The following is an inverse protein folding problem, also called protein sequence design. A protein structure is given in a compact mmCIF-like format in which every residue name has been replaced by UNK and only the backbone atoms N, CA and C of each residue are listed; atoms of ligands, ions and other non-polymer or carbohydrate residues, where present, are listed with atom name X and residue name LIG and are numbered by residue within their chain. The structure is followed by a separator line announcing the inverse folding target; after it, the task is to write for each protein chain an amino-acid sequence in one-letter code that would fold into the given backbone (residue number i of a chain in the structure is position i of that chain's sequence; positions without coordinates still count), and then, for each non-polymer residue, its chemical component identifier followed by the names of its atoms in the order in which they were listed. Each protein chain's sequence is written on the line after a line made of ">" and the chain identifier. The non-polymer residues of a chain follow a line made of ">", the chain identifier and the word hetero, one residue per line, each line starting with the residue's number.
data_IF_671403357905
#
_entry.id   IF_671403357905
#
_cell.length_a   1.000
_cell.length_b   1.000
_cell.length_c   1.000
_cell.angle_alpha   90.00
_cell.angle_beta   90.00
_cell.angle_gamma   90.00
#
_symmetry.space_group_name_H-M   'P 1'
#
loop_
_entity.id
_entity.type
_entity.pdbx_description
1 polymer ?
#
# COMPACT_ATOMS: atom_id res chain seq x y z
N UNK A 1 -25.91 -44.63 0.82
CA UNK A 1 -24.33 -43.96 0.43
C UNK A 1 -24.78 -42.69 1.53
N UNK A 2 -23.58 -43.15 3.19
CA UNK A 2 -24.06 -42.21 3.82
C UNK A 2 -23.08 -41.23 3.79
N UNK A 3 -23.05 -40.16 4.13
CA UNK A 3 -22.22 -38.96 4.25
C UNK A 3 -21.15 -39.06 5.29
N UNK A 4 -19.93 -39.33 5.33
CA UNK A 4 -18.73 -39.62 6.52
C UNK A 4 -19.09 -37.86 7.24
N UNK A 5 -19.89 -37.54 8.54
CA UNK A 5 -19.84 -36.19 8.97
C UNK A 5 -17.64 -36.62 9.22
N UNK A 6 -17.31 -35.67 8.83
CA UNK A 6 -15.76 -35.83 9.77
C UNK A 6 -16.00 -35.32 11.04
N UNK A 7 -16.10 -36.00 12.15
CA UNK A 7 -16.07 -35.70 13.63
C UNK A 7 -14.72 -35.17 14.00
N UNK A 8 -14.77 -33.47 14.12
CA UNK A 8 -13.49 -32.90 15.08
C UNK A 8 -13.18 -33.72 16.53
N UNK A 9 -11.86 -34.04 16.62
CA UNK A 9 -11.78 -34.65 18.00
C UNK A 9 -11.28 -33.97 19.06
N UNK A 10 -12.33 -33.63 19.77
CA UNK A 10 -12.35 -32.42 20.96
C UNK A 10 -13.35 -31.34 20.81
N UNK A 11 -14.67 -31.55 20.87
CA UNK A 11 -15.65 -30.28 20.65
C UNK A 11 -15.69 -29.39 21.35
N UNK A 12 -14.52 -28.50 21.50
CA UNK A 12 -14.32 -26.76 22.04
C UNK A 12 -14.81 -26.25 20.80
N UNK A 13 -16.20 -25.45 21.31
CA UNK A 13 -16.74 -24.68 19.98
C UNK A 13 -15.88 -23.43 20.00
N UNK A 14 -15.09 -23.46 18.40
CA UNK A 14 -14.26 -22.03 17.92
C UNK A 14 -14.75 -21.17 18.98
N UNK A 15 -13.41 -20.68 19.40
CA UNK A 15 -13.28 -18.82 20.18
C UNK A 15 -13.95 -17.91 18.99
N UNK A 16 -15.38 -17.46 19.27
CA UNK A 16 -15.62 -17.02 18.36
C UNK A 16 -15.61 -15.57 18.76
N UNK A 17 -15.04 -14.71 18.49
CA UNK A 17 -15.18 -13.32 18.71
C UNK A 17 -15.92 -11.99 18.02
N UNK A 18 -17.13 -11.89 18.56
CA UNK A 18 -17.61 -10.65 17.84
C UNK A 18 -17.44 -9.16 18.06
N UNK A 19 -17.26 -8.59 16.67
CA UNK A 19 -16.96 -7.01 16.63
C UNK A 19 -17.74 -6.20 17.42
N UNK A 20 -19.10 -6.49 18.19
CA UNK A 20 -19.23 -5.42 19.53
C UNK A 20 -19.09 -5.59 20.61
N UNK A 21 -18.72 -7.22 20.72
CA UNK A 21 -17.97 -7.05 22.07
C UNK A 21 -16.98 -6.49 22.20
N UNK A 22 -15.83 -5.44 21.07
CA UNK A 22 -14.43 -5.04 21.18
C UNK A 22 -15.05 -3.93 21.10
N UNK A 23 -14.17 -3.18 22.40
CA UNK A 23 -14.04 -1.80 23.23
C UNK A 23 -13.66 -0.97 21.46
N UNK A 24 -14.61 0.25 21.73
CA UNK A 24 -14.23 1.29 20.21
C UNK A 24 -13.20 2.12 20.84
N UNK A 25 -12.92 2.60 20.09
CA UNK A 25 -11.40 3.60 19.92
C UNK A 25 -11.90 4.68 20.99
N UNK A 26 -13.38 5.68 20.58
CA UNK A 26 -13.60 6.62 21.47
C UNK A 26 -13.98 5.89 22.37
N UNK A 27 -13.96 4.90 23.01
CA UNK A 27 -14.85 4.71 24.33
C UNK A 27 -12.95 4.32 25.06
N UNK A 28 -11.73 4.04 24.56
CA UNK A 28 -10.71 3.49 25.07
C UNK A 28 -9.83 4.62 26.21
N UNK A 29 -9.63 4.68 27.35
CA UNK A 29 -9.02 5.72 28.02
C UNK A 29 -7.41 6.24 27.74
N UNK A 30 -7.13 7.34 27.26
CA UNK A 30 -5.81 7.39 27.04
C UNK A 30 -4.85 6.79 28.17
N UNK A 31 -4.01 5.74 27.67
CA UNK A 31 -3.24 5.43 27.88
C UNK A 31 -1.94 5.68 28.82
N UNK A 32 -1.70 6.69 28.16
CA UNK A 32 -0.57 7.47 28.15
C UNK A 32 -0.66 9.30 28.40
N UNK A 33 0.02 9.77 29.60
CA UNK A 33 0.30 11.27 29.90
C UNK A 33 0.52 11.52 28.00
N UNK A 34 -0.09 12.66 27.75
CA UNK A 34 0.62 13.33 26.39
C UNK A 34 1.67 13.99 27.06
N UNK A 35 3.04 14.06 26.11
CA UNK A 35 3.51 15.12 26.50
C UNK A 35 3.65 17.00 25.92
N UNK A 36 3.64 17.61 26.77
CA UNK A 36 3.70 18.98 26.38
C UNK A 36 4.70 19.90 25.98
N UNK A 37 4.44 19.62 24.12
CA UNK A 37 5.36 20.26 23.77
C UNK A 37 5.53 21.62 23.50
N UNK A 38 4.55 22.10 23.65
CA UNK A 38 4.59 23.46 24.10
C UNK A 38 5.93 24.68 24.15
N UNK A 39 6.21 24.47 25.14
CA UNK A 39 7.66 24.84 25.22
C UNK A 39 8.83 24.91 24.41
N UNK A 40 8.89 23.59 23.57
CA UNK A 40 9.98 22.88 22.83
C UNK A 40 10.21 23.88 21.53
N UNK A 41 9.10 24.48 20.96
CA UNK A 41 9.28 25.50 19.51
C UNK A 41 7.77 25.38 18.96
N UNK A 42 7.95 25.90 18.06
CA UNK A 42 6.50 25.74 16.77
C UNK A 42 5.98 24.51 16.79
N UNK A 43 5.20 24.24 16.50
CA UNK A 43 4.19 22.38 15.90
C UNK A 43 4.97 22.85 14.68
N UNK A 44 5.09 21.24 14.22
CA UNK A 44 5.13 20.93 12.83
C UNK A 44 4.20 21.16 11.86
N UNK A 45 2.99 21.18 12.30
CA UNK A 45 1.67 21.59 11.77
C UNK A 45 0.85 23.13 12.09
N UNK A 46 0.68 24.14 11.43
CA UNK A 46 -0.13 24.87 11.76
C UNK A 46 -1.42 24.83 12.41
N UNK A 47 -1.90 24.05 11.82
CA UNK A 47 -3.52 23.39 11.71
C UNK A 47 -3.22 21.76 11.88
N UNK A 48 -4.15 21.00 12.53
CA UNK A 48 -4.25 19.54 12.94
C UNK A 48 -4.23 18.84 11.44
N UNK A 49 -4.03 18.03 11.02
CA UNK A 49 -3.75 17.08 9.50
C UNK A 49 -4.96 16.27 9.68
N UNK A 50 -5.22 15.87 10.78
CA UNK A 50 -6.49 14.58 10.83
C UNK A 50 -6.94 15.31 12.84
N UNK A 51 -8.11 16.46 12.36
CA UNK A 51 -8.89 16.50 13.26
C UNK A 51 -9.87 15.49 13.94
N UNK A 52 -10.19 15.90 15.36
CA UNK A 52 -11.14 15.50 15.68
C UNK A 52 -12.64 14.73 15.22
N UNK A 53 -12.71 13.93 15.33
CA UNK A 53 -14.34 13.26 14.50
C UNK A 53 -14.72 12.37 15.18
N UNK A 54 -15.73 12.11 16.01
CA UNK A 54 -16.53 11.32 16.94
C UNK A 54 -17.37 9.89 16.35
N UNK A 55 -17.77 10.16 14.86
CA UNK A 55 -17.99 9.39 13.93
C UNK A 55 -17.14 8.49 13.94
N UNK A 56 -15.89 9.10 12.49
CA UNK A 56 -14.70 8.32 12.62
C UNK A 56 -14.11 7.20 13.80
N UNK A 57 -14.16 8.23 15.05
CA UNK A 57 -13.68 7.11 16.14
C UNK A 57 -14.21 6.19 16.85
N UNK A 58 -15.80 6.20 16.52
CA UNK A 58 -16.17 4.99 16.99
C UNK A 58 -16.38 3.73 16.03
N UNK A 59 -15.61 4.22 14.63
CA UNK A 59 -15.80 2.72 13.89
C UNK A 59 -14.16 2.21 13.88
N UNK A 60 -13.40 2.57 14.41
CA UNK A 60 -11.64 2.63 14.80
C UNK A 60 -11.92 1.21 16.18
N UNK A 61 -11.64 0.36 15.89
CA UNK A 61 -10.94 -1.09 17.24
C UNK A 61 -9.41 -0.80 17.18
N UNK A 62 -8.89 -1.14 18.09
CA UNK A 62 -7.66 -1.81 18.61
C UNK A 62 -7.87 -3.07 19.14
N UNK A 63 -7.35 -4.10 18.58
CA UNK A 63 -7.80 -5.43 18.80
C UNK A 63 -5.99 -6.36 19.14
N UNK A 64 -5.67 -6.82 20.24
CA UNK A 64 -5.21 -8.06 20.08
C UNK A 64 -5.70 -9.24 20.51
N UNK A 65 -4.97 -10.20 19.26
CA UNK A 65 -6.06 -11.47 19.39
C UNK A 65 -5.59 -12.07 18.24
N UNK A 66 -6.38 -13.80 17.53
CA UNK A 66 -6.16 -14.10 16.80
C UNK A 66 -7.62 -13.47 15.62
N UNK A 67 -6.90 -13.01 14.43
CA UNK A 67 -8.00 -12.25 14.17
C UNK A 67 -8.75 -13.63 13.19
N UNK A 68 -8.48 -15.27 12.75
CA UNK A 68 -9.26 -15.98 12.19
C UNK A 68 -10.34 -16.84 13.14
N UNK A 69 -10.50 -15.77 14.08
CA UNK A 69 -11.67 -15.73 15.59
C UNK A 69 -12.54 -14.77 15.19
N UNK A 70 -12.72 -13.82 14.14
CA UNK A 70 -13.46 -12.71 14.45
C UNK A 70 -14.36 -13.12 13.11
N UNK A 71 -15.36 -12.36 13.67
CA UNK A 71 -16.61 -12.58 12.84
C UNK A 71 -17.22 -11.28 12.29
N UNK A 72 -16.76 -11.20 11.41
CA UNK A 72 -16.14 -10.12 10.64
C UNK A 72 -17.06 -10.33 8.85
N UNK A 73 -17.52 -8.88 8.29
CA UNK A 73 -17.20 -9.48 6.68
C UNK A 73 -15.97 -9.49 6.22
N UNK A 74 -14.95 -9.30 6.39
CA UNK A 74 -13.61 -9.55 6.01
C UNK A 74 -12.74 -9.65 6.89
N UNK A 75 -11.68 -10.51 6.64
CA UNK A 75 -10.47 -10.27 7.10
C UNK A 75 -9.44 -10.25 6.57
N UNK A 76 -8.46 -9.55 6.61
CA UNK A 76 -6.94 -9.54 6.02
C UNK A 76 -6.11 -10.23 5.96
N UNK A 77 -5.54 -10.83 4.98
CA UNK A 77 -4.82 -11.93 5.41
C UNK A 77 -3.30 -11.29 3.80
N UNK A 78 -1.75 -11.09 4.89
CA UNK A 78 -0.50 -10.38 4.67
C UNK A 78 0.03 -12.10 3.98
N UNK A 79 0.78 -12.16 2.97
CA UNK A 79 0.95 -13.08 2.45
C UNK A 79 2.06 -13.19 1.68
N UNK A 80 2.47 -14.14 0.54
CA UNK A 80 3.24 -13.81 -0.38
C UNK A 80 2.51 -13.80 -2.28
N UNK A 81 3.68 -13.45 -2.97
CA UNK A 81 2.99 -13.62 -4.56
C UNK A 81 2.82 -14.86 -4.74
N UNK A 82 2.85 -15.97 -4.55
CA UNK A 82 2.52 -17.12 -4.87
C UNK A 82 1.44 -17.96 -3.72
N UNK A 83 0.93 -16.79 -2.91
CA UNK A 83 -0.43 -17.05 -1.77
C UNK A 83 -0.08 -18.30 -0.92
N UNK A 84 1.41 -18.69 -0.68
CA UNK A 84 1.54 -19.87 -0.11
C UNK A 84 2.90 -19.64 1.18
N UNK A 85 2.41 -18.46 1.82
CA UNK A 85 3.38 -17.77 2.95
C UNK A 85 3.07 -18.52 4.23
N UNK A 86 3.60 -18.94 4.82
CA UNK A 86 3.98 -19.42 6.14
C UNK A 86 4.25 -18.50 7.13
N UNK A 87 3.66 -18.06 7.35
CA UNK A 87 3.57 -17.24 8.57
C UNK A 87 2.44 -17.48 9.89
N UNK A 88 2.43 -16.87 10.67
CA UNK A 88 1.68 -17.08 12.23
C UNK A 88 0.34 -16.88 11.89
N UNK A 89 -0.18 -15.87 11.10
CA UNK A 89 -1.33 -15.18 11.07
C UNK A 89 -2.06 -16.65 9.80
N UNK A 90 -1.35 -16.43 8.89
CA UNK A 90 -1.83 -17.00 7.57
C UNK A 90 -1.80 -18.48 7.93
N UNK A 91 -1.10 -19.20 8.88
CA UNK A 91 -1.11 -20.55 9.50
C UNK A 91 -2.41 -20.78 10.07
N UNK A 92 -3.02 -19.83 10.90
CA UNK A 92 -4.06 -20.16 11.26
C UNK A 92 -5.31 -20.15 11.09
N UNK A 93 -5.60 -18.64 9.55
CA UNK A 93 -6.39 -18.49 8.86
C UNK A 93 -6.45 -19.53 7.89
N UNK A 94 -5.47 -20.63 7.50
CA UNK A 94 -5.86 -21.73 6.43
C UNK A 94 -5.73 -22.94 7.58
N UNK A 95 -5.48 -22.98 8.34
CA UNK A 95 -6.16 -24.41 9.69
C UNK A 95 -7.16 -24.09 9.79
N UNK A 96 -8.20 -22.51 10.74
CA UNK A 96 -9.59 -22.56 10.48
C UNK A 96 -10.20 -22.60 9.23
N UNK A 97 -9.98 -21.69 7.67
CA UNK A 97 -10.54 -22.16 6.78
C UNK A 97 -11.16 -23.42 6.47
N UNK A 98 -10.00 -24.43 6.65
CA UNK A 98 -10.15 -25.73 6.47
C UNK A 98 -9.27 -25.29 4.54
N UNK A 99 -9.33 -26.90 4.32
CA UNK A 99 -8.82 -27.31 2.81
C UNK A 99 -9.37 -26.16 1.77
N UNK A 100 -10.64 -26.28 1.73
CA UNK A 100 -11.41 -25.59 0.58
C UNK A 100 -10.90 -24.61 0.10
N UNK A 101 -10.12 -23.30 1.14
CA UNK A 101 -9.48 -22.09 0.96
C UNK A 101 -8.28 -22.32 0.17
N UNK A 102 -7.37 -23.17 -0.32
CA UNK A 102 -6.65 -23.69 -0.65
C UNK A 102 -7.10 -23.98 -2.00
N UNK A 103 -8.02 -24.98 -2.22
CA UNK A 103 -8.80 -25.59 -3.72
C UNK A 103 -9.27 -23.89 -4.37
N UNK A 104 -9.97 -23.17 -3.56
CA UNK A 104 -10.09 -21.95 -4.27
C UNK A 104 -9.08 -21.13 -4.59
N UNK A 105 -8.28 -20.98 -3.92
CA UNK A 105 -6.90 -20.31 -4.38
C UNK A 105 -5.93 -20.75 -5.31
N UNK A 106 -5.91 -22.08 -5.53
CA UNK A 106 -5.09 -22.69 -6.49
C UNK A 106 -5.94 -22.24 -7.92
N UNK A 107 -7.13 -22.61 -7.79
CA UNK A 107 -7.84 -22.94 -8.84
C UNK A 107 -8.38 -20.92 -9.40
N UNK A 108 -8.67 -20.16 -8.57
CA UNK A 108 -9.16 -18.68 -8.93
C UNK A 108 -7.88 -17.85 -9.23
N UNK A 109 -7.24 -18.16 -7.90
CA UNK A 109 -6.14 -17.07 -8.27
C UNK A 109 -4.77 -16.92 -8.69
N UNK A 110 -4.00 -18.24 -8.16
CA UNK A 110 -2.86 -18.97 -8.32
C UNK A 110 -1.86 -17.75 -8.12
N UNK A 111 -1.71 -16.59 -8.79
CA UNK A 111 -0.77 -15.33 -7.93
C UNK A 111 -1.38 -14.14 -7.21
N UNK A 112 -0.50 -13.19 -6.69
CA UNK A 112 -1.39 -11.77 -6.23
C UNK A 112 -0.15 -10.50 -6.35
N UNK A 113 0.43 -9.88 -7.28
CA UNK A 113 1.10 -9.24 -7.04
C UNK A 113 1.74 -8.44 -6.00
N UNK A 114 2.90 -8.04 -5.45
CA UNK A 114 3.68 -6.78 -4.78
C UNK A 114 2.37 -5.81 -4.84
N UNK A 115 1.50 -5.64 -3.47
CA UNK A 115 0.67 -3.80 -3.59
C UNK A 115 -0.68 -4.72 -4.20
N UNK A 116 -0.90 -5.70 -4.55
CA UNK A 116 -2.29 -6.11 -5.46
C UNK A 116 -3.10 -6.63 -4.22
N UNK A 117 -4.61 -6.70 -4.31
CA UNK A 117 -4.93 -7.85 -3.51
C UNK A 117 -6.36 -8.83 -4.54
N UNK A 118 -6.80 -10.32 -3.55
CA UNK A 118 -7.17 -10.89 -4.25
C UNK A 118 -8.59 -11.39 -2.81
N UNK A 119 -9.34 -11.50 -3.37
CA UNK A 119 -10.60 -11.84 -2.52
C UNK A 119 -10.98 -13.36 -2.27
N UNK A 120 -11.32 -14.27 -1.33
CA UNK A 120 -11.91 -15.56 -1.32
C UNK A 120 -12.92 -15.41 -0.67
N UNK A 121 -13.94 -16.26 -0.63
CA UNK A 121 -14.43 -16.53 0.36
C UNK A 121 -14.00 -17.00 2.12
N UNK A 122 -14.67 -16.80 3.37
CA UNK A 122 -13.94 -17.32 4.22
C UNK A 122 -14.06 -18.80 4.62
N UNK A 123 -14.47 -19.61 4.05
CA UNK A 123 -14.89 -21.09 4.10
C UNK A 123 -15.49 -21.40 5.62
N UNK A 124 -14.78 -22.44 6.60
CA UNK A 124 -14.82 -22.71 7.73
C UNK A 124 -14.64 -21.47 9.06
N UNK A 125 -13.93 -19.82 8.12
CA UNK A 125 -13.78 -19.06 9.56
C UNK A 125 -15.16 -18.49 9.71
N UNK A 126 -15.45 -17.76 10.62
CA UNK A 126 -16.45 -16.69 10.98
C UNK A 126 -16.78 -15.44 10.05
N UNK A 127 -15.38 -15.26 9.50
CA UNK A 127 -15.58 -14.21 8.50
C UNK A 127 -16.20 -14.92 7.65
N UNK A 128 -16.85 -14.00 6.35
CA UNK A 128 -17.34 -13.84 5.25
C UNK A 128 -16.30 -14.25 4.00
N UNK A 129 -15.60 -13.31 3.96
CA UNK A 129 -14.35 -13.16 3.25
C UNK A 129 -13.17 -13.08 3.70
N UNK A 130 -12.24 -13.48 2.95
CA UNK A 130 -10.56 -13.12 2.93
C UNK A 130 -10.36 -12.23 2.05
N UNK A 131 -9.57 -11.33 2.69
CA UNK A 131 -8.89 -10.40 1.22
C UNK A 131 -7.58 -10.47 1.66
N UNK A 132 -6.92 -11.51 0.87
CA UNK A 132 -5.15 -11.41 0.78
C UNK A 132 -4.56 -10.23 -0.25
N UNK A 133 -3.32 -9.46 0.07
CA UNK A 133 -2.87 -9.26 -0.10
C UNK A 133 -1.18 -9.15 0.15
N UNK A 134 -0.51 -8.27 -0.67
CA UNK A 134 1.22 -8.72 -0.58
C UNK A 134 2.03 -7.57 -0.43
N UNK A 135 2.01 -7.15 1.15
CA UNK A 135 3.27 -5.76 1.33
C UNK A 135 4.70 -6.05 0.71
N UNK A 136 5.11 -5.03 0.76
CA UNK A 136 6.76 -5.05 -0.07
C UNK A 136 7.34 -5.80 0.53
N UNK A 137 8.77 -6.33 -0.04
CA UNK A 137 9.84 -6.48 0.90
C UNK A 137 10.87 -5.05 1.12
N UNK A 138 11.01 -4.72 2.66
CA UNK A 138 11.47 -3.75 2.26
C UNK A 138 12.90 -3.65 2.38
N UNK A 139 13.83 -2.18 1.52
CA UNK A 139 15.38 -2.12 1.44
C UNK A 139 15.39 -0.49 1.77
N UNK A 140 16.49 -0.12 2.22
CA UNK A 140 16.61 1.59 2.50
C UNK A 140 16.69 1.57 1.78
N UNK A 141 17.48 0.91 0.21
CA UNK A 141 17.50 1.87 -1.25
C UNK A 141 16.44 2.13 -1.88
N UNK A 142 15.09 1.44 -1.54
CA UNK A 142 13.98 1.66 -2.08
C UNK A 142 12.74 1.68 -1.03
N UNK A 143 13.17 2.77 -0.38
CA UNK A 143 12.46 2.93 0.88
C UNK A 143 11.11 3.49 0.65
N UNK A 144 10.61 4.82 -0.82
CA UNK A 144 9.85 5.42 -1.29
C UNK A 144 8.95 4.76 -2.09
N UNK A 145 9.68 3.32 -2.20
CA UNK A 145 8.60 2.46 -3.34
C UNK A 145 7.79 1.27 -2.63
N UNK A 146 8.96 1.19 -1.54
CA UNK A 146 8.20 0.38 -0.22
C UNK A 146 6.86 1.12 0.77
N UNK A 147 7.20 2.58 0.99
CA UNK A 147 6.41 3.25 1.46
C UNK A 147 4.92 3.27 0.85
N UNK A 148 5.15 2.97 -0.98
CA UNK A 148 3.94 3.77 -2.24
C UNK A 148 3.58 2.52 -1.94
N UNK A 149 3.99 1.32 -2.00
CA UNK A 149 3.80 -0.34 -2.07
C UNK A 149 2.78 -0.86 -0.99
N UNK A 150 2.87 -0.36 0.21
CA UNK A 150 2.37 -0.44 1.48
C UNK A 150 1.01 0.23 1.68
N UNK A 151 1.31 1.44 1.24
CA UNK A 151 -0.09 2.14 1.23
C UNK A 151 -0.84 1.85 -0.04
N UNK A 152 -0.44 1.69 -1.23
CA UNK A 152 -1.61 0.49 -2.35
C UNK A 152 -2.14 -0.33 -1.45
N UNK A 153 -1.37 -1.07 -1.05
CA UNK A 153 -1.93 -2.45 -0.73
C UNK A 153 -3.50 -1.98 0.71
N UNK A 154 -2.60 -1.31 1.74
CA UNK A 154 -4.07 -0.69 2.53
C UNK A 154 -5.49 -0.18 1.45
N UNK A 155 -5.15 0.84 0.18
CA UNK A 155 -5.62 1.46 -0.33
C UNK A 155 -6.76 0.41 -1.00
N UNK A 156 -6.10 -0.82 -1.19
CA UNK A 156 -6.97 -1.77 -2.47
C UNK A 156 -7.27 -2.64 -1.69
N UNK A 157 -7.41 -2.85 -0.05
CA UNK A 157 -8.06 -3.58 0.59
C UNK A 157 -9.23 -2.61 0.97
N UNK A 158 -9.25 -1.72 1.18
CA UNK A 158 -10.18 -0.52 1.25
C UNK A 158 -11.24 -0.27 -0.08
N UNK A 159 -10.64 -0.45 -0.87
CA UNK A 159 -11.24 -0.05 -2.43
C UNK A 159 -12.12 -1.50 -2.37
N UNK A 160 -11.59 -2.62 -2.22
CA UNK A 160 -12.30 -4.11 -2.14
C UNK A 160 -13.58 -4.13 -1.04
N UNK A 161 -13.10 -3.74 -0.08
CA UNK A 161 -13.85 -3.68 0.98
C UNK A 161 -15.44 -3.08 0.54
N UNK A 162 -14.97 -1.45 -0.29
CA UNK A 162 -16.26 -0.72 -0.55
C UNK A 162 -17.16 -1.64 -2.02
N UNK A 163 -16.33 -2.14 -2.36
CA UNK A 163 -17.35 -2.84 -3.90
C UNK A 163 -17.81 -4.01 -3.33
N UNK A 164 -17.21 -4.78 -2.73
CA UNK A 164 -17.78 -5.76 -2.37
C UNK A 164 -19.19 -6.21 -1.24
N UNK A 165 -19.30 -4.09 -0.31
CA UNK A 165 -20.44 -4.19 0.52
C UNK A 165 -19.47 -5.08 1.62
N UNK A 166 -18.26 -4.90 2.16
CA UNK A 166 -17.72 -5.17 3.44
C UNK A 166 -18.37 -4.14 4.44
N UNK A 167 -18.83 -4.20 5.34
CA UNK A 167 -19.17 -3.26 6.65
C UNK A 167 -18.23 -2.98 7.49
N UNK A 168 -17.55 -4.55 8.21
CA UNK A 168 -16.93 -4.91 8.80
C UNK A 168 -15.52 -5.93 8.65
N UNK A 169 -14.61 -5.02 8.84
CA UNK A 169 -12.94 -5.25 8.09
C UNK A 169 -12.07 -5.32 9.26
N UNK A 170 -11.43 -6.27 9.64
CA UNK A 170 -10.48 -6.58 10.20
C UNK A 170 -8.95 -6.57 9.85
N UNK A 171 -8.14 -6.31 9.68
CA UNK A 171 -6.57 -5.74 9.15
C UNK A 171 -5.60 -5.93 10.35
N UNK A 172 -4.77 -6.93 10.11
CA UNK A 172 -3.27 -7.43 10.27
C UNK A 172 -2.41 -6.19 10.22
N UNK A 173 -1.02 -6.23 11.15
CA UNK A 173 0.11 -5.54 10.58
C UNK A 173 0.54 -6.11 9.45
N UNK A 174 0.36 -5.13 8.43
CA UNK A 174 0.49 -5.76 6.77
C UNK A 174 1.97 -6.04 6.51
N UNK A 175 2.51 -4.66 6.89
CA UNK A 175 3.90 -5.06 7.03
C UNK A 175 4.52 -5.76 7.89
N UNK A 176 4.70 -7.20 7.70
CA UNK A 176 5.51 -8.67 8.33
C UNK A 176 6.95 -7.79 8.66
N UNK A 177 7.42 -8.70 9.94
CA UNK A 177 8.58 -8.54 10.41
C UNK A 177 9.82 -9.34 9.53
N UNK A 178 8.98 -10.56 8.62
CA UNK A 178 9.64 -10.87 8.36
C UNK A 178 10.46 -9.87 6.89
N UNK A 179 9.66 -9.22 6.35
CA UNK A 179 9.77 -8.57 4.76
C UNK A 179 10.82 -7.15 5.71
N UNK A 180 10.81 -7.20 6.78
CA UNK A 180 12.46 -6.36 7.33
C UNK A 180 11.04 -4.60 7.12
N UNK A 181 10.20 -4.35 7.56
CA UNK A 181 9.81 -3.33 7.60
C UNK A 181 10.15 -2.45 9.05
N UNK A 182 10.25 -1.23 8.68
CA UNK A 182 10.15 -0.89 10.50
C UNK A 182 8.91 -0.13 10.97
N UNK A 183 8.44 -1.33 11.85
CA UNK A 183 7.22 -1.39 12.44
C UNK A 183 6.64 0.02 12.41
N UNK A 184 7.01 1.04 12.83
CA UNK A 184 6.79 2.99 13.48
C UNK A 184 6.28 2.93 11.95
N UNK A 185 7.58 3.11 11.22
CA UNK A 185 6.58 3.68 9.38
C UNK A 185 6.11 3.04 9.41
N UNK A 186 5.81 1.65 9.02
CA UNK A 186 4.63 0.93 8.70
C UNK A 186 3.15 1.05 9.15
N UNK A 187 3.05 1.63 10.52
CA UNK A 187 2.14 1.80 11.28
C UNK A 187 1.18 3.02 10.67
N UNK A 188 2.61 4.22 10.79
CA UNK A 188 2.39 5.77 9.99
C UNK A 188 1.41 5.65 8.70
N UNK A 189 1.67 4.55 7.81
CA UNK A 189 1.04 4.30 6.36
C UNK A 189 -0.48 4.13 6.49
N UNK A 190 -0.19 2.74 7.57
CA UNK A 190 -1.53 2.14 7.92
C UNK A 190 -2.43 2.91 8.03
N UNK A 191 -2.28 3.25 9.34
CA UNK A 191 -3.27 4.36 10.00
C UNK A 191 -3.95 5.43 9.41
N UNK A 192 -2.72 6.21 8.42
CA UNK A 192 -3.02 7.40 7.61
C UNK A 192 -4.47 6.83 6.46
N UNK A 193 -3.65 5.73 5.93
CA UNK A 193 -4.51 5.52 4.88
C UNK A 193 -5.96 4.99 5.16
N UNK A 194 -5.88 4.22 6.17
CA UNK A 194 -7.02 3.95 6.81
C UNK A 194 -8.40 5.48 7.22
N UNK A 195 -7.03 5.94 7.69
CA UNK A 195 -7.98 8.02 8.30
C UNK A 195 -8.32 8.40 7.23
N UNK A 196 -7.47 8.55 5.89
CA UNK A 196 -7.75 8.96 4.69
C UNK A 196 -9.17 8.64 4.02
N UNK A 197 -9.20 7.54 3.85
CA UNK A 197 -10.39 6.54 3.39
C UNK A 197 -11.58 6.63 4.31
N UNK A 198 -11.33 6.91 5.64
CA UNK A 198 -12.81 7.20 6.33
C UNK A 198 -13.48 8.69 6.20
N UNK A 199 -12.28 9.79 6.21
CA UNK A 199 -12.83 10.68 6.11
C UNK A 199 -13.82 10.54 4.56
N UNK A 200 -13.30 10.38 3.74
CA UNK A 200 -13.81 10.10 2.09
C UNK A 200 -14.93 9.11 1.90
N UNK A 201 -14.93 7.91 2.62
CA UNK A 201 -15.90 6.73 2.27
C UNK A 201 -16.24 6.38 3.43
N UNK A 202 -16.55 7.33 4.96
CA UNK A 202 -16.78 6.50 6.28
C UNK A 202 -18.15 5.83 6.22
N UNK A 203 -19.17 6.04 5.57
CA UNK A 203 -20.18 5.36 4.91
C UNK A 203 -19.78 4.02 4.60
N UNK A 204 -19.46 3.54 4.07
CA UNK A 204 -19.17 2.56 3.50
C UNK A 204 -18.48 1.35 4.50
N UNK A 205 -18.25 1.60 5.56
CA UNK A 205 -17.66 0.97 6.81
C UNK A 205 -17.99 1.37 8.51
N UNK A 206 -18.49 0.35 8.87
CA UNK A 206 -19.11 0.38 10.15
C UNK A 206 -17.79 0.32 11.07
N UNK A 207 -16.97 -0.62 10.90
CA UNK A 207 -15.98 -0.95 11.91
C UNK A 207 -14.98 -1.52 11.50
N UNK A 208 -13.50 -0.94 11.46
CA UNK A 208 -12.08 -1.55 11.08
C UNK A 208 -11.55 -1.53 12.43
N UNK A 209 -11.39 -2.75 12.33
CA UNK A 209 -10.41 -3.70 13.20
C UNK A 209 -8.83 -3.76 13.21
N UNK A 210 -7.64 -3.01 13.67
CA UNK A 210 -6.29 -2.99 13.68
C UNK A 210 -6.30 -4.45 14.60
N UNK A 211 -5.82 -5.59 14.23
CA UNK A 211 -5.46 -6.90 14.35
C UNK A 211 -4.07 -6.56 15.13
N UNK A 212 -3.26 -6.25 16.26
CA UNK A 212 -1.98 -6.13 16.33
C UNK A 212 -1.24 -7.31 17.12
N UNK A 213 -0.54 -8.04 17.40
CA UNK A 213 0.29 -8.49 17.93
C UNK A 213 0.84 -7.67 19.24
N UNK A 214 1.26 -8.96 20.41
CA UNK A 214 1.57 -7.84 21.36
C UNK A 214 2.99 -7.09 21.27
N UNK A 215 3.86 -7.02 20.61
CA UNK A 215 4.60 -6.55 20.24
C UNK A 215 4.51 -4.77 19.25
N UNK A 216 3.74 -5.39 18.94
CA UNK A 216 2.73 -3.90 17.67
C UNK A 216 2.35 -3.23 18.48
N UNK A 217 1.63 -3.83 19.48
CA UNK A 217 0.43 -3.08 20.51
C UNK A 217 0.86 -1.43 21.29
N UNK A 218 2.47 -1.65 21.83
CA UNK A 218 2.59 -0.33 21.86
C UNK A 218 2.75 0.90 21.27
N UNK A 219 3.30 0.42 20.08
CA UNK A 219 3.56 1.04 18.38
C UNK A 219 2.15 1.88 18.61
N UNK A 220 0.93 0.84 18.04
CA UNK A 220 -0.35 1.53 17.55
C UNK A 220 -0.83 2.54 18.80
N UNK A 221 -0.92 2.13 20.10
CA UNK A 221 -1.17 3.01 21.51
C UNK A 221 -0.79 4.16 21.11
N UNK A 222 0.27 4.58 20.68
CA UNK A 222 0.78 5.45 20.99
C UNK A 222 0.56 6.19 19.36
N UNK A 223 0.68 5.62 18.51
CA UNK A 223 -0.23 6.41 17.00
C UNK A 223 -1.03 6.38 16.70
N UNK A 224 -1.87 5.56 17.07
CA UNK A 224 -3.75 5.82 16.70
C UNK A 224 -3.72 7.72 17.42
N UNK A 225 -3.67 7.86 18.46
CA UNK A 225 -4.10 9.33 18.67
C UNK A 225 -3.45 10.36 17.81
N UNK A 226 -1.89 9.70 16.99
CA UNK A 226 -2.03 11.06 16.21
C UNK A 226 -3.02 11.10 15.13
N UNK A 227 -3.51 10.17 14.65
CA UNK A 227 -4.45 9.91 13.36
C UNK A 227 -5.72 9.87 13.58
N UNK A 228 -6.09 9.70 14.63
CA UNK A 228 -7.74 9.32 15.31
C UNK A 228 -7.82 10.06 16.87
N UNK A 229 -7.32 11.36 16.91
CA UNK A 229 -7.40 11.71 17.72
C UNK A 229 -8.92 11.69 18.77
N UNK A 230 -9.03 11.60 20.04
CA UNK A 230 -10.38 11.15 20.71
C UNK A 230 -11.14 12.71 21.36
N UNK A 231 -10.17 13.72 21.30
CA UNK A 231 -10.16 14.79 21.57
C UNK A 231 -9.91 16.05 21.15
N UNK A 232 -10.50 17.28 21.40
CA UNK A 232 -9.49 18.67 20.91
C UNK A 232 -7.82 18.79 21.75
N UNK A 233 -7.41 18.04 22.30
CA UNK A 233 -6.41 18.19 23.79
C UNK A 233 -5.53 17.27 22.89
N UNK A 234 -5.50 16.07 21.93
CA UNK A 234 -5.37 14.48 21.57
C UNK A 234 -5.14 15.04 20.20
N UNK A 235 -5.96 16.17 19.85
CA UNK A 235 -6.12 16.91 17.86
C UNK A 235 -4.33 18.12 18.13
N UNK A 236 -4.75 18.59 19.54
CA UNK A 236 -3.84 19.37 19.22
C UNK A 236 -2.36 18.98 19.10
N UNK A 237 -2.44 17.57 20.43
CA UNK A 237 -0.78 17.46 20.91
C UNK A 237 -0.13 16.57 19.48
N UNK A 238 -1.06 15.81 18.47
CA UNK A 238 -0.66 15.53 17.39
C UNK A 238 -0.16 16.10 16.38
N UNK A 239 -0.20 17.89 16.33
CA UNK A 239 0.35 18.86 15.59
C UNK A 239 2.28 18.66 15.84
N UNK A 240 2.37 18.24 17.37
CA UNK A 240 3.93 18.23 17.24
C UNK A 240 4.70 16.89 17.24
N UNK A 241 3.59 15.84 17.59
CA UNK A 241 4.57 14.37 17.20
C UNK A 241 4.02 13.92 15.95
N UNK A 242 3.14 13.96 15.13
CA UNK A 242 3.39 13.72 13.75
C UNK A 242 4.25 14.36 13.04
N UNK A 243 4.62 13.54 12.36
CA UNK A 243 5.79 13.28 10.65
C UNK A 243 5.50 14.76 10.16
N UNK A 244 6.66 15.56 9.76
CA UNK A 244 6.34 16.51 8.39
C UNK A 244 5.83 16.13 7.81
N UNK A 245 5.97 15.19 6.84
CA UNK A 245 4.80 14.99 5.75
C UNK A 245 4.11 13.73 6.31
N UNK A 246 2.88 14.19 6.00
CA UNK A 246 1.48 13.49 6.55
C UNK A 246 0.87 12.65 5.21
N UNK A 247 1.58 12.57 4.38
CA UNK A 247 1.17 12.12 3.08
C UNK A 247 -0.20 12.92 2.26
N UNK A 248 -0.49 12.48 1.09
CA UNK A 248 -1.36 13.36 0.34
C UNK A 248 -2.68 13.19 0.44
N UNK A 249 -4.21 13.81 -0.35
CA UNK A 249 -5.07 13.24 0.36
C UNK A 249 -5.48 12.04 0.42
N UNK A 250 -5.39 10.77 0.04
CA UNK A 250 -5.75 9.65 -0.42
C UNK A 250 -4.62 8.82 0.79
N UNK A 251 -4.00 9.50 1.59
CA UNK A 251 -2.64 8.88 2.07
C UNK A 251 -1.60 8.52 1.77
N UNK A 252 -1.36 8.93 0.44
CA UNK A 252 -0.26 8.35 -0.94
C UNK A 252 1.12 8.82 0.12
N UNK A 253 2.00 8.36 -0.14
CA UNK A 253 3.35 9.07 0.23
C UNK A 253 3.81 10.02 -0.89
N UNK A 254 4.51 11.04 -0.38
CA UNK A 254 4.40 12.30 -1.19
C UNK A 254 5.98 12.13 -1.77
N UNK A 255 5.91 12.17 -2.94
CA UNK A 255 7.62 12.07 -3.71
C UNK A 255 7.99 13.11 -4.36
N UNK A 256 8.67 13.35 -3.68
CA UNK A 256 8.82 15.05 -3.83
C UNK A 256 9.86 15.09 -5.65
N UNK A 257 10.46 14.20 -5.96
CA UNK A 257 10.93 13.59 -7.46
C UNK A 257 10.11 13.52 -8.97
N UNK A 258 8.61 13.61 -8.42
CA UNK A 258 7.38 13.25 -9.39
C UNK A 258 6.70 14.61 -9.52
N UNK A 259 7.16 15.94 -9.04
CA UNK A 259 6.65 17.15 -9.36
C UNK A 259 7.38 17.37 -10.93
N UNK A 260 6.41 17.32 -11.51
CA UNK A 260 7.11 18.28 -13.25
C UNK A 260 7.66 19.31 -13.29
N UNK A 261 8.65 19.66 -13.06
CA UNK A 261 9.18 20.50 -13.21
C UNK A 261 8.59 21.39 -14.58
N UNK A 262 7.76 21.60 -15.21
CA UNK A 262 7.42 22.59 -16.05
C UNK A 262 8.66 23.65 -16.48
N UNK A 263 10.09 23.24 -16.90
CA UNK A 263 10.62 24.23 -17.14
C UNK A 263 10.53 24.52 -18.42
N UNK A 264 9.56 26.03 -18.40
CA UNK A 264 8.67 26.91 -19.81
C UNK A 264 10.66 26.87 -20.64
N UNK A 265 10.29 26.00 -21.80
CA UNK A 265 11.60 26.01 -23.10
C UNK A 265 12.22 27.14 -22.70
N UNK A 266 13.47 27.13 -22.57
CA UNK A 266 14.60 28.62 -22.58
C UNK A 266 14.66 29.05 -24.04
N UNK A 267 14.47 28.79 -25.09
CA UNK A 267 14.24 28.92 -26.41
C UNK A 267 13.51 29.52 -27.15
N UNK A 268 12.54 29.92 -26.21
CA UNK A 268 11.38 31.31 -26.58
C UNK A 268 11.94 31.99 -26.30
N UNK A 269 13.11 33.18 -26.67
CA UNK A 269 12.89 34.71 -26.21
C UNK A 269 11.64 34.67 -27.55
N UNK A 270 10.78 35.57 -26.94
CA UNK A 270 10.17 36.53 -28.07
C UNK A 270 10.28 37.52 -28.61
N UNK A 271 10.90 37.21 -29.59
CA UNK A 271 11.19 38.56 -30.61
C UNK A 271 9.59 38.80 -30.56
N UNK A 272 9.48 40.23 -30.56
CA UNK A 272 8.04 40.96 -30.80
C UNK A 272 7.56 40.70 -32.49
N UNK A 273 8.29 40.35 -33.19
CA UNK A 273 7.02 40.51 -34.54
C UNK A 273 6.95 38.68 -35.70
N UNK A 274 6.16 38.25 -34.98
CA UNK A 274 5.42 37.38 -35.81
C UNK A 274 3.71 37.31 -35.56
N UNK A 275 3.27 37.67 -36.77
CA UNK A 275 1.85 37.85 -36.64
C UNK A 275 1.78 36.23 -36.71
N UNK A 276 0.26 36.50 -35.42
CA UNK A 276 -0.44 35.00 -35.27
C UNK A 276 -0.96 34.50 -36.73
N UNK A 277 -0.71 33.60 -37.26
CA UNK A 277 -1.57 32.90 -38.52
C UNK A 277 -2.68 32.20 -38.07
N UNK A 278 -3.78 33.11 -38.23
CA UNK A 278 -4.95 32.17 -37.84
C UNK A 278 -5.29 31.19 -39.41
N UNK A 279 -5.63 30.13 -39.18
CA UNK A 279 -5.46 28.51 -39.39
C UNK A 279 -6.70 27.97 -39.63
N UNK A 280 -7.80 28.78 -39.52
CA UNK A 280 -9.28 28.79 -39.39
C UNK A 280 -10.00 28.99 -40.74
N UNK A 281 -9.45 29.90 -41.73
CA UNK A 281 -9.71 29.73 -43.04
C UNK A 281 -9.45 29.04 -43.98
N UNK A 282 -9.04 27.56 -43.92
CA UNK A 282 -8.80 26.96 -45.10
C UNK A 282 -9.09 25.68 -44.99
N UNK A 283 -10.19 25.43 -44.56
CA UNK A 283 -11.34 24.15 -44.96
C UNK A 283 -12.06 24.73 -46.15
N UNK A 284 -11.66 24.29 -46.66
CA UNK A 284 -12.80 24.08 -48.31
C UNK A 284 -11.22 22.89 -49.25
N UNK A 285 -11.68 21.92 -49.30
CA UNK A 285 -11.50 21.03 -50.66
C UNK A 285 -10.45 21.21 -51.23
N UNK A 286 -9.50 20.37 -51.40
CA UNK A 286 -8.30 19.37 -52.34
C UNK A 286 -7.65 18.53 -51.21
N UNK A 287 -7.67 17.51 -51.75
CA UNK A 287 -6.56 16.54 -50.59
C UNK A 287 -5.42 16.51 -51.76
N UNK A 288 -4.42 17.35 -51.44
CA UNK A 288 -2.60 16.97 -51.94
C UNK A 288 -1.99 16.68 -50.89
N UNK A 289 -2.12 15.51 -51.12
CA UNK A 289 -0.95 14.30 -50.09
C UNK A 289 0.59 14.86 -51.03
N UNK A 290 1.66 15.43 -50.04
CA UNK A 290 2.72 15.76 -50.45
C UNK A 290 3.58 16.88 -50.08
N UNK A 291 2.91 17.66 -49.36
CA UNK A 291 4.03 18.79 -48.86
C UNK A 291 3.55 19.27 -47.11
N UNK A 292 4.08 17.99 -46.75
CA UNK A 292 4.25 18.41 -45.19
C UNK A 292 5.78 17.08 -44.34
N UNK A 293 6.25 17.89 -43.92
CA UNK A 293 7.54 17.39 -43.18
C UNK A 293 7.51 16.15 -42.73
N UNK A 294 6.36 15.47 -42.52
CA UNK A 294 6.20 13.76 -41.92
C UNK A 294 6.58 12.81 -43.44
N UNK A 295 6.28 13.73 -45.17
CA UNK A 295 6.90 12.64 -46.02
C UNK A 295 7.92 12.77 -46.78
N UNK A 296 9.11 13.34 -46.27
CA UNK A 296 10.78 13.40 -46.62
C UNK A 296 11.31 12.69 -45.70
N UNK A 297 10.91 11.30 -44.62
CA UNK A 297 11.70 10.99 -44.31
C UNK A 297 11.60 9.36 -44.54
N UNK A 298 12.41 9.23 -45.59
CA UNK A 298 12.80 7.63 -46.42
C UNK A 298 14.15 7.57 -46.79
N UNK A 299 14.84 7.37 -45.31
CA UNK A 299 15.63 6.73 -45.24
C UNK A 299 15.99 5.16 -43.95
N UNK A 300 16.02 4.47 -43.71
CA UNK A 300 16.25 3.20 -43.41
C UNK A 300 17.65 3.49 -42.74
N UNK A 301 17.28 3.15 -41.10
CA UNK A 301 17.99 3.12 -39.85
C UNK A 301 18.10 2.03 -39.71
N UNK A 302 17.57 0.82 -40.15
CA UNK A 302 17.37 -0.52 -39.83
C UNK A 302 18.94 -0.75 -40.51
N UNK A 303 18.90 -0.86 -41.83
CA UNK A 303 20.11 -1.29 -42.28
C UNK A 303 21.64 -0.89 -41.65
N UNK A 304 21.82 0.01 -40.74
CA UNK A 304 22.91 0.27 -40.26
C UNK A 304 23.21 0.02 -38.73
N UNK A 305 22.39 -0.98 -38.34
CA UNK A 305 21.91 -1.98 -37.48
C UNK A 305 22.91 -3.38 -37.64
N UNK A 306 22.76 -3.77 -38.97
CA UNK A 306 23.18 -5.44 -39.42
C UNK A 306 24.94 -4.94 -40.10
N UNK A 307 25.44 -4.10 -39.92
CA UNK A 307 26.79 -4.54 -40.60
C UNK A 307 27.87 -3.54 -39.76
N UNK A 308 27.40 -3.28 -38.81
CA UNK A 308 28.83 -2.66 -37.69
C UNK A 308 29.21 -3.35 -36.77
N UNK A 309 30.42 -3.77 -36.60
CA UNK A 309 31.13 -4.53 -36.27
C UNK A 309 31.86 -3.88 -34.95
N UNK A 310 31.13 -4.66 -33.96
CA UNK A 310 31.28 -4.33 -32.61
C UNK A 310 32.89 -4.62 -32.24
N UNK A 311 33.95 -3.52 -32.03
CA UNK A 311 35.46 -4.00 -31.01
C UNK A 311 34.81 -4.36 -29.78
N UNK A 312 35.12 -5.48 -29.40
CA UNK A 312 34.76 -5.70 -27.98
C UNK A 312 36.42 -5.25 -27.76
N UNK A 313 36.59 -4.23 -26.98
CA UNK A 313 37.46 -3.48 -26.29
C UNK A 313 37.39 -4.58 -24.72
N UNK A 314 37.78 -5.59 -24.22
CA UNK A 314 37.94 -6.33 -23.11
C UNK A 314 38.44 -6.07 -22.16
N UNK A 315 38.35 -5.43 -21.08
CA UNK A 315 39.55 -4.68 -20.25
C UNK A 315 40.33 -5.99 -19.17
N UNK A 316 39.67 -7.04 -19.25
CA UNK A 316 39.81 -8.45 -18.87
C UNK A 316 41.38 -9.12 -19.29
N UNK A 317 41.19 -8.76 -21.28
CA UNK A 317 42.06 -9.53 -21.97
C UNK A 317 43.19 -9.41 -22.02
N UNK A 318 43.57 -8.10 -21.43
CA UNK A 318 45.20 -7.28 -21.39
C UNK A 318 45.81 -7.88 -19.67
N UNK A 319 44.83 -8.19 -18.87
CA UNK A 319 45.31 -9.21 -17.48
C UNK A 319 46.15 -10.24 -18.06
N UNK A 320 45.29 -11.17 -18.90
CA UNK A 320 45.54 -12.76 -19.30
C UNK A 320 46.61 -12.75 -19.86
N UNK A 321 46.94 -11.55 -20.42
CA UNK A 321 48.17 -12.05 -21.24
C UNK A 321 49.34 -11.68 -21.06
N UNK A 322 49.83 -10.79 -19.77
CA UNK A 322 50.56 -10.52 -18.91
C UNK A 322 51.59 -11.63 -17.99
N UNK A 323 49.94 -12.65 -17.54
CA UNK A 323 50.93 -13.59 -16.99
C UNK A 323 51.00 -14.95 -17.50
N UNK A 324 50.92 -15.04 -18.75
CA UNK A 324 51.13 -15.98 -19.72
C UNK A 324 53.02 -16.12 -20.04
N UNK A 325 53.33 -14.72 -20.51
CA UNK A 325 54.45 -14.25 -20.75
C UNK A 325 55.51 -14.81 -19.77
N UNK A 326 55.41 -14.61 -18.24
CA UNK A 326 56.05 -14.91 -17.62
C UNK A 326 57.25 -16.19 -16.97
N UNK A 327 56.44 -17.29 -17.67
CA UNK A 327 56.26 -18.47 -17.23
C UNK A 327 57.40 -19.60 -18.19
N UNK A 328 57.51 -18.76 -19.45
CA UNK A 328 58.35 -18.95 -20.68
C UNK A 328 59.71 -18.46 -20.69
N UNK A 329 60.54 -18.04 -19.69
CA UNK A 329 61.72 -17.59 -19.69
C UNK A 329 62.69 -18.88 -18.53
#
# INVERSE_FOLDING_TARGET
>A
MRIKMNQEPLGVAPDIVLPQNLERWSEKSSMHNLTDYSAIGASKHDTSPFPFDPEINQKIVLWTGDISSLQVDAIVNSTNESMSDSNPVSDRIFQRAGSELKEEINLDIRECRTGEVRVTQGHALPARYIIHTVGPKYNIKYQSASENTLHTCYRNILQKSKENGIHTLAIPVVNSVKRNYPPDEGAHIGLRSVRRFLERHGSCLDTVIFVVDKLDLGIYEVLLPLYFPRSKFEEDAARWQLPSEVGGPEGEPIMPDRQIRIIDNPQHTLHADEESIDLSSQLDTSVNVGEHAFSQMQGDLDQQRLLGERTYNDPLADIMIKEIQHQER
#
